data_IF_117631885396
#
_entry.id   IF_117631885396
#
_cell.length_a   1.000
_cell.length_b   1.000
_cell.length_c   1.000
_cell.angle_alpha   90.00
_cell.angle_beta   90.00
_cell.angle_gamma   90.00
#
_symmetry.space_group_name_H-M   'P 1'
#
loop_
_entity.id
_entity.type
_entity.pdbx_description
1 polymer ?
#
# COMPACT_ATOMS: atom_id res chain seq x y z
N UNK A 1 11.45 0.22 2.02
CA UNK A 1 10.32 1.16 1.12
C UNK A 1 9.02 1.35 2.10
N UNK A 2 8.64 1.70 3.00
CA UNK A 2 7.18 2.01 3.86
C UNK A 2 6.16 2.18 3.14
N UNK A 3 4.77 1.32 2.54
CA UNK A 3 4.62 2.01 2.07
C UNK A 3 2.99 1.76 2.56
N UNK A 4 1.88 2.86 2.92
CA UNK A 4 0.68 2.38 3.51
C UNK A 4 -0.45 2.10 2.09
N UNK A 5 -0.72 0.93 2.34
CA UNK A 5 -2.06 0.51 1.92
C UNK A 5 -2.81 0.84 2.35
N UNK A 6 -4.09 1.45 1.88
CA UNK A 6 -5.87 1.58 1.88
C UNK A 6 -6.37 1.31 1.13
N UNK A 7 -7.37 0.04 1.80
CA UNK A 7 -8.55 -0.83 1.00
C UNK A 7 -9.63 -0.06 1.52
N UNK A 8 -10.31 1.28 0.95
CA UNK A 8 -11.53 1.49 0.91
C UNK A 8 -12.53 0.47 0.45
N UNK A 9 -13.68 0.29 1.39
CA UNK A 9 -14.49 -0.49 0.75
C UNK A 9 -16.10 0.04 1.31
N UNK A 10 -16.51 0.91 0.38
CA UNK A 10 -17.99 1.27 0.72
C UNK A 10 -19.03 1.18 1.96
N UNK A 11 -18.71 -0.23 2.33
CA UNK A 11 -19.80 -0.66 3.09
C UNK A 11 -19.07 -1.68 4.43
N UNK A 12 -17.37 -1.84 4.76
CA UNK A 12 -16.93 -2.45 5.15
C UNK A 12 -15.61 -1.70 5.88
N UNK A 13 -15.13 -1.59 6.92
CA UNK A 13 -14.24 -0.97 7.94
C UNK A 13 -12.94 -0.79 6.71
N UNK A 14 -12.36 0.70 6.68
CA UNK A 14 -11.68 0.88 5.99
C UNK A 14 -10.23 -0.11 6.64
N UNK A 15 -9.50 -0.72 5.55
CA UNK A 15 -8.54 -1.86 6.22
C UNK A 15 -7.15 -1.00 5.74
N UNK A 16 -5.86 -0.53 6.77
CA UNK A 16 -4.96 0.20 6.70
C UNK A 16 -4.09 -1.19 6.91
N UNK A 17 -3.36 -1.20 5.90
CA UNK A 17 -2.08 -1.97 6.52
C UNK A 17 -0.58 -1.25 6.24
N UNK A 18 0.27 -1.26 6.59
CA UNK A 18 1.22 -0.54 6.64
C UNK A 18 2.64 -1.89 5.77
N UNK A 19 2.83 -1.67 5.02
CA UNK A 19 3.81 -3.05 4.15
C UNK A 19 5.33 -2.10 4.39
N UNK A 20 6.00 -2.93 3.69
CA UNK A 20 7.85 -2.51 3.45
C UNK A 20 8.12 -3.77 2.36
N UNK A 21 8.79 -2.91 1.36
CA UNK A 21 9.53 -3.16 0.14
C UNK A 21 10.72 -3.14 0.28
N UNK A 22 11.69 -4.37 0.23
CA UNK A 22 12.69 -4.38 0.89
C UNK A 22 13.89 -4.77 -0.25
N UNK A 23 13.60 -5.65 -1.09
CA UNK A 23 14.26 -5.77 -2.88
C UNK A 23 13.70 -4.41 -3.29
N UNK A 24 15.25 -4.27 -3.90
CA UNK A 24 15.18 -3.30 -4.89
C UNK A 24 15.06 -3.24 -6.16
N UNK A 25 14.86 -4.53 -6.97
CA UNK A 25 13.69 -4.70 -8.15
C UNK A 25 12.21 -4.50 -7.82
N UNK A 26 11.78 -4.81 -6.17
CA UNK A 26 10.05 -4.79 -6.26
C UNK A 26 10.36 -3.60 -6.22
N UNK A 27 11.24 -2.35 -5.35
CA UNK A 27 10.89 -0.82 -5.41
C UNK A 27 10.95 -0.30 -6.52
N UNK A 28 11.76 -0.63 -7.42
CA UNK A 28 11.75 -0.12 -8.78
C UNK A 28 10.71 -0.40 -9.48
N UNK A 29 10.00 -1.41 -9.74
CA UNK A 29 9.15 -1.95 -10.31
C UNK A 29 7.58 -1.17 -9.85
N UNK A 30 7.78 -0.53 -8.51
CA UNK A 30 6.71 -0.19 -7.87
C UNK A 30 6.35 1.07 -8.40
N UNK A 31 7.94 1.51 -8.71
CA UNK A 31 8.10 3.22 -9.07
C UNK A 31 7.61 3.15 -10.57
N UNK A 32 8.08 2.08 -11.23
CA UNK A 32 7.94 2.53 -12.53
C UNK A 32 6.46 1.95 -12.92
N UNK A 33 5.04 1.60 -12.66
CA UNK A 33 4.23 1.29 -12.39
C UNK A 33 3.58 2.51 -12.01
N UNK A 34 3.91 3.23 -10.90
CA UNK A 34 2.88 4.34 -10.97
C UNK A 34 3.46 5.96 -11.39
N UNK A 35 4.58 5.58 -12.08
CA UNK A 35 5.33 6.60 -13.52
C UNK A 35 4.49 6.28 -14.73
N UNK A 36 3.61 5.24 -14.82
CA UNK A 36 3.18 5.16 -15.78
C UNK A 36 1.54 5.04 -15.49
N UNK A 37 0.98 5.63 -14.25
CA UNK A 37 -0.63 6.04 -13.73
C UNK A 37 -1.15 4.87 -13.71
N UNK A 38 -0.31 3.31 -13.04
CA UNK A 38 -0.61 1.97 -13.18
C UNK A 38 -0.83 1.75 -11.47
N UNK A 39 -1.41 2.38 -10.36
CA UNK A 39 -2.10 2.36 -9.41
C UNK A 39 -2.49 1.36 -8.99
N UNK A 40 -3.41 1.02 -9.76
CA UNK A 40 -3.84 -0.47 -9.45
C UNK A 40 -2.77 -1.97 -9.35
N UNK A 41 -2.04 -1.77 -10.83
CA UNK A 41 -0.93 -2.66 -10.85
C UNK A 41 -0.55 -2.82 -9.74
N UNK A 42 0.88 -1.34 -9.13
CA UNK A 42 1.51 -1.23 -7.93
C UNK A 42 0.60 -1.83 -6.44
N UNK A 43 -0.52 -1.36 -6.47
CA UNK A 43 -1.39 -1.60 -5.23
C UNK A 43 -1.22 -3.82 -4.94
N UNK A 44 -1.77 -3.99 -6.65
CA UNK A 44 -1.63 -5.31 -6.78
C UNK A 44 0.04 -6.21 -6.61
N UNK A 45 0.73 -5.52 -6.96
CA UNK A 45 1.96 -5.92 -6.54
C UNK A 45 2.52 -6.19 -5.64
N UNK A 46 2.08 -4.79 -4.32
CA UNK A 46 2.40 -4.87 -3.57
C UNK A 46 2.07 -5.82 -2.37
N UNK A 47 0.64 -5.77 -2.61
CA UNK A 47 -0.18 -6.84 -1.67
C UNK A 47 0.67 -8.66 -1.52
N UNK A 48 1.24 -8.77 -3.13
CA UNK A 48 1.10 -9.92 -3.41
C UNK A 48 2.65 -10.20 -2.75
N UNK A 49 3.73 -9.27 -2.60
CA UNK A 49 4.83 -9.60 -2.73
C UNK A 49 5.50 -8.49 -1.69
N UNK A 50 5.05 -7.95 -0.95
CA UNK A 50 5.50 -6.79 -0.17
C UNK A 50 5.28 -7.69 1.34
N UNK A 51 6.23 -6.92 2.22
CA UNK A 51 6.10 -7.81 3.97
C UNK A 51 4.60 -6.69 4.54
N UNK A 52 4.02 -7.57 4.97
CA UNK A 52 3.41 -6.53 6.24
C UNK A 52 4.02 -6.65 7.84
N UNK A 53 3.73 -5.27 7.30
CA UNK A 53 4.82 -4.78 9.00
C UNK A 53 3.89 -4.43 10.28
N UNK A 54 2.61 -3.85 9.63
CA UNK A 54 1.65 -3.93 10.93
C UNK A 54 -0.19 -3.24 10.39
N UNK A 55 -0.97 -3.62 10.72
CA UNK A 55 -2.44 -3.27 10.44
C UNK A 55 -2.86 -2.18 10.97
N UNK A 56 -3.49 -1.27 10.64
CA UNK A 56 -3.74 -0.43 11.16
C UNK A 56 -5.37 -0.11 11.50
N UNK A 57 -5.64 -0.40 12.45
CA UNK A 57 -7.84 0.15 12.90
C UNK A 57 -7.80 1.57 12.64
N UNK A 58 -9.15 1.26 12.56
CA UNK A 58 -9.51 3.10 11.94
C UNK A 58 -9.11 4.00 13.07
N UNK A 59 -8.99 5.36 12.81
CA UNK A 59 -8.77 6.38 13.85
C UNK A 59 -7.43 5.97 14.27
N UNK A 60 -6.68 5.14 13.89
CA UNK A 60 -5.53 4.82 14.63
C UNK A 60 -4.57 5.93 13.77
N UNK A 61 -3.52 6.34 14.16
CA UNK A 61 -2.36 7.13 13.29
C UNK A 61 -1.34 6.22 13.01
N UNK A 62 -0.47 5.77 12.08
CA UNK A 62 0.33 5.25 11.69
C UNK A 62 1.44 5.51 12.92
N UNK A 63 2.36 5.01 13.20
CA UNK A 63 3.34 5.30 14.04
C UNK A 63 4.61 6.26 13.15
N UNK A 64 4.68 5.60 12.13
CA UNK A 64 5.65 5.61 11.00
C UNK A 64 4.99 6.50 9.95
N UNK A 65 5.69 6.74 9.09
CA UNK A 65 6.01 7.90 8.00
C UNK A 65 5.72 7.40 7.02
N UNK A 66 5.43 6.91 6.16
CA UNK A 66 4.75 5.90 4.92
C UNK A 66 5.58 6.86 4.02
N UNK A 67 6.57 6.67 3.25
CA UNK A 67 7.18 7.05 1.90
C UNK A 67 6.26 7.23 0.79
N UNK A 68 5.26 6.33 0.69
CA UNK A 68 4.15 6.23 -0.12
C UNK A 68 2.42 5.79 0.41
N UNK A 69 1.74 6.22 -0.05
CA UNK A 69 0.17 5.58 0.29
C UNK A 69 -0.27 5.64 -0.99
N UNK A 70 -1.33 4.67 -1.43
CA UNK A 70 -1.93 4.05 -2.11
C UNK A 70 -3.67 3.71 -1.59
N UNK A 71 -4.35 4.29 -2.22
CA UNK A 71 -5.54 4.02 -2.04
C UNK A 71 -6.42 3.56 -2.87
N UNK A 72 -7.09 2.16 -2.88
CA UNK A 72 -7.87 1.54 -3.82
C UNK A 72 -9.10 1.38 -3.04
N UNK A 73 -10.23 1.97 -4.04
CA UNK A 73 -11.36 1.64 -4.00
C UNK A 73 -12.38 0.37 -4.93
N UNK A 74 -12.67 0.17 -3.98
CA UNK A 74 -13.24 -1.37 -4.90
C UNK A 74 -15.07 -1.06 -4.90
N UNK A 75 -15.20 -0.61 -5.24
CA UNK A 75 -16.71 -0.54 -5.80
C UNK A 75 -17.58 -2.13 -5.71
#
# INVERSE_FOLDING_TARGET
MQVLLILNRQYSKEVRVIVSVQAKSLKEKVVSLLEKDQDREAFDLLIKKAEVKAYLPPGQKAHIRPALTLIEDLL
#
